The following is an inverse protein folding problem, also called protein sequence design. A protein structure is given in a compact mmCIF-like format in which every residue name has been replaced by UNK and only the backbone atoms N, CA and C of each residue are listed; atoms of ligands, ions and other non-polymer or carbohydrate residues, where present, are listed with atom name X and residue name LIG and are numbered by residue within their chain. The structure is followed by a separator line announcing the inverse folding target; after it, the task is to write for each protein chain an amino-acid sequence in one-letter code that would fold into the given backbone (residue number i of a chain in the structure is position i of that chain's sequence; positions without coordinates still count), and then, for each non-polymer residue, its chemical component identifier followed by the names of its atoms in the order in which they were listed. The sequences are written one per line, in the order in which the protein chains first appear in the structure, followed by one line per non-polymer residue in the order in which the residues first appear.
data_IF_915704390818
#
_entry.id   IF_915704390818
#
_cell.length_a   1.000
_cell.length_b   1.000
_cell.length_c   1.000
_cell.angle_alpha   90.00
_cell.angle_beta   90.00
_cell.angle_gamma   90.00
#
_symmetry.space_group_name_H-M   'P 1'
#
loop_
_entity.id
_entity.type
_entity.pdbx_description
1 polymer ?
#
# COMPACT_ATOMS: atom_id res chain seq x y z
N UNK A 1 -3.20 23.00 -14.08
CA UNK A 1 -4.26 22.38 -12.38
C UNK A 1 -3.43 21.67 -12.04
N UNK A 2 -2.39 21.47 -10.74
CA UNK A 2 -2.47 20.03 -10.71
C UNK A 2 -3.44 19.48 -9.55
N UNK A 3 -3.28 18.07 -9.79
CA UNK A 3 -4.42 17.46 -8.91
C UNK A 3 -3.83 17.04 -7.81
N UNK A 4 -4.66 17.50 -6.74
CA UNK A 4 -3.80 16.89 -5.45
C UNK A 4 -4.86 15.40 -4.89
N UNK A 5 -4.26 14.27 -4.76
CA UNK A 5 -4.10 13.29 -4.63
C UNK A 5 -5.22 13.30 -2.72
N UNK A 6 -6.15 12.68 -2.94
CA UNK A 6 -6.46 12.68 -1.91
C UNK A 6 -6.68 11.51 -1.23
N UNK A 7 -5.25 11.10 -0.12
CA UNK A 7 -4.77 10.16 0.45
C UNK A 7 -5.90 9.02 1.04
N UNK A 8 -6.71 10.11 2.15
CA UNK A 8 -7.54 9.74 2.77
C UNK A 8 -8.91 9.06 2.21
N UNK A 9 -9.36 9.10 1.34
CA UNK A 9 -10.47 9.03 0.30
C UNK A 9 -10.20 7.84 -0.68
N UNK A 10 -8.48 7.75 -1.03
CA UNK A 10 -7.95 6.79 -1.14
C UNK A 10 -8.41 5.31 -0.62
N UNK A 11 -7.01 5.44 0.76
CA UNK A 11 -7.14 4.56 1.43
C UNK A 11 -8.63 3.82 1.95
N UNK A 12 -10.09 4.87 2.16
CA UNK A 12 -11.32 4.69 2.67
C UNK A 12 -11.76 3.63 1.73
N UNK A 13 -11.73 4.69 0.51
CA UNK A 13 -12.50 3.37 -0.85
C UNK A 13 -11.77 2.00 -0.70
N UNK A 14 -10.16 1.76 -0.73
CA UNK A 14 -9.34 0.57 -0.89
C UNK A 14 -9.81 -0.26 0.28
N UNK A 15 -10.48 0.24 1.81
CA UNK A 15 -10.90 -0.96 2.62
C UNK A 15 -11.91 -0.96 2.27
N UNK A 16 -13.01 -0.70 1.07
CA UNK A 16 -14.18 -1.04 0.97
C UNK A 16 -14.46 -1.69 0.15
N UNK A 17 -13.59 -2.22 -0.76
CA UNK A 17 -13.86 -3.01 -2.10
C UNK A 17 -13.39 -4.46 -1.63
N UNK A 18 -12.76 -4.94 -0.82
CA UNK A 18 -12.92 -6.23 -0.41
C UNK A 18 -12.77 -6.45 1.52
N UNK A 19 -13.83 -7.65 1.59
CA UNK A 19 -13.78 -7.64 3.01
C UNK A 19 -12.38 -8.07 3.58
N UNK A 20 -11.74 -9.00 2.69
CA UNK A 20 -10.30 -9.45 3.13
C UNK A 20 -9.16 -8.45 3.57
N UNK A 21 -9.65 -7.08 3.02
CA UNK A 21 -8.26 -6.22 3.38
C UNK A 21 -8.24 -5.90 4.55
N UNK A 22 -7.29 -5.69 5.54
CA UNK A 22 -6.78 -5.47 6.94
C UNK A 22 -6.80 -3.89 7.26
N UNK A 23 -5.98 -3.61 6.24
CA UNK A 23 -4.79 -2.18 6.23
C UNK A 23 -5.07 -1.72 5.04
N UNK A 24 -4.75 -0.04 4.87
CA UNK A 24 -5.09 0.23 3.70
C UNK A 24 -4.12 1.88 4.31
N UNK A 25 -3.18 2.55 3.89
CA UNK A 25 -2.62 3.36 4.26
C UNK A 25 -1.07 4.03 4.09
N UNK A 26 -1.25 4.92 3.22
CA UNK A 26 -0.19 5.65 2.56
C UNK A 26 1.41 6.17 3.43
N UNK A 27 2.40 5.51 3.23
CA UNK A 27 3.71 5.95 3.35
C UNK A 27 4.62 6.95 2.75
N UNK A 28 5.10 7.63 3.88
CA UNK A 28 5.76 8.93 3.04
C UNK A 28 7.65 7.93 3.10
N UNK A 29 8.28 8.83 2.20
CA UNK A 29 9.71 8.37 1.97
C UNK A 29 10.45 7.94 3.29
N UNK A 30 10.33 8.89 4.39
CA UNK A 30 10.96 8.46 5.63
C UNK A 30 9.70 7.35 6.85
N UNK A 31 9.01 6.68 5.91
CA UNK A 31 8.43 5.22 6.73
C UNK A 31 7.31 5.39 7.87
N UNK A 32 6.86 7.06 7.35
CA UNK A 32 5.74 7.59 8.07
C UNK A 32 4.54 7.35 7.53
N UNK A 33 3.50 7.27 8.47
CA UNK A 33 2.09 7.09 7.55
C UNK A 33 1.66 8.23 7.91
N UNK A 34 0.70 8.87 6.66
CA UNK A 34 0.60 10.09 6.36
C UNK A 34 -1.33 10.25 5.99
N UNK A 35 -1.80 9.07 5.80
CA UNK A 35 -2.73 8.98 5.66
C UNK A 35 -3.43 7.09 5.91
N UNK A 36 -4.52 7.08 6.07
CA UNK A 36 -5.16 5.39 6.52
C UNK A 36 -4.58 4.69 7.74
N UNK A 37 -5.00 3.49 7.58
CA UNK A 37 -4.77 2.48 8.66
C UNK A 37 -4.88 1.52 8.64
N UNK A 38 -5.28 0.85 9.86
CA UNK A 38 -6.03 -0.40 10.03
C UNK A 38 -7.62 -0.08 9.56
N UNK A 39 -8.22 -1.35 9.19
CA UNK A 39 -9.28 -0.80 8.86
C UNK A 39 -10.37 -1.56 10.26
N UNK A 40 -10.95 -0.77 10.67
CA UNK A 40 -12.21 -0.72 11.70
C UNK A 40 -12.13 -2.31 12.47
N UNK A 41 -12.10 -2.33 13.82
CA UNK A 41 -12.31 -3.47 14.43
C UNK A 41 -11.70 -4.90 13.96
N UNK A 42 -10.75 -4.94 13.38
CA UNK A 42 -9.21 -5.37 13.11
C UNK A 42 -8.01 -5.31 14.17
N UNK A 43 -7.57 -6.02 14.81
CA UNK A 43 -6.23 -6.09 15.11
C UNK A 43 -5.11 -6.64 14.53
N UNK A 44 -4.20 -5.59 14.63
CA UNK A 44 -2.80 -5.49 14.50
C UNK A 44 -1.84 -7.24 14.38
N UNK A 45 -1.29 -7.73 13.19
CA UNK A 45 -0.41 -9.04 13.64
C UNK A 45 0.87 -8.18 14.30
N UNK A 46 0.99 -7.04 13.93
CA UNK A 46 3.03 -6.74 14.28
C UNK A 46 1.97 -5.78 15.60
N UNK A 47 3.42 -5.49 16.46
CA UNK A 47 2.74 -4.12 17.33
C UNK A 47 3.71 -2.97 16.36
N UNK A 48 3.41 -1.79 17.09
CA UNK A 48 3.60 -0.42 16.50
C UNK A 48 5.07 -0.17 16.23
N UNK A 49 6.31 -0.69 17.38
CA UNK A 49 7.52 -1.08 16.98
C UNK A 49 7.79 -1.47 15.41
N UNK A 50 7.34 -2.94 15.27
CA UNK A 50 7.31 -3.48 13.89
C UNK A 50 6.74 -2.75 13.05
N UNK A 51 5.60 -2.25 13.35
CA UNK A 51 5.07 -1.30 12.15
C UNK A 51 6.03 -0.25 11.58
N UNK A 52 6.73 0.40 12.52
CA UNK A 52 7.51 1.53 12.23
C UNK A 52 8.68 0.93 11.49
N UNK A 53 9.41 -0.57 11.62
CA UNK A 53 10.58 -1.36 11.04
C UNK A 53 9.71 -1.37 9.45
N UNK A 54 8.38 -2.07 9.26
CA UNK A 54 7.91 -2.68 8.25
C UNK A 54 7.99 -1.83 7.05
N UNK A 55 7.37 -0.47 7.85
CA UNK A 55 7.32 1.09 6.93
C UNK A 55 8.83 1.97 6.56
N UNK A 56 9.39 1.28 6.96
CA UNK A 56 10.98 1.89 6.26
C UNK A 56 11.61 1.11 5.71
N UNK A 57 11.60 -0.24 5.95
CA UNK A 57 11.75 -1.36 5.10
C UNK A 57 11.39 -1.29 3.74
N UNK A 58 9.85 -1.25 3.72
CA UNK A 58 9.04 0.23 2.26
C UNK A 58 9.80 0.83 1.95
N UNK A 59 9.63 1.80 2.33
CA UNK A 59 10.44 3.01 1.50
C UNK A 59 11.40 2.96 1.28
N UNK A 60 12.50 1.73 1.69
CA UNK A 60 13.71 2.06 1.40
C UNK A 60 13.61 0.95 -0.47
N UNK A 61 12.77 0.02 0.03
CA UNK A 61 12.19 -0.89 -1.03
C UNK A 61 11.70 -0.37 -2.76
N UNK A 62 10.84 0.94 -2.01
CA UNK A 62 10.41 1.97 -2.77
C UNK A 62 11.18 2.45 -4.06
N UNK A 63 11.78 3.06 -2.77
CA UNK A 63 13.33 3.93 -3.23
C UNK A 63 14.09 2.92 -4.38
N UNK A 64 14.74 1.49 -3.86
CA UNK A 64 15.37 1.31 -4.61
C UNK A 64 15.19 0.70 -5.95
N UNK A 65 13.74 0.34 -5.94
CA UNK A 65 13.24 -0.04 -7.16
C UNK A 65 13.10 0.79 -8.42
N UNK A 66 12.61 2.32 -7.79
CA UNK A 66 12.98 3.46 -8.97
C UNK A 66 14.63 3.30 -9.65
N UNK A 67 15.54 3.00 -9.24
CA UNK A 67 16.75 2.73 -9.87
C UNK A 67 16.51 1.80 -11.09
N UNK A 68 15.75 0.93 -11.49
CA UNK A 68 15.39 0.56 -12.73
C UNK A 68 14.06 1.41 -13.15
N UNK A 69 13.58 2.03 -13.47
CA UNK A 69 12.96 2.97 -14.07
C UNK A 69 12.75 3.50 -15.16
N UNK A 70 13.99 3.44 -15.65
CA UNK A 70 14.71 3.89 -17.48
C UNK A 70 14.60 2.67 -17.71
N UNK A 71 14.98 1.29 -17.37
CA UNK A 71 15.39 0.19 -18.10
C UNK A 71 13.73 -0.26 -18.24
N UNK A 72 12.86 -0.62 -17.40
CA UNK A 72 11.92 -1.57 -16.88
C UNK A 72 10.98 -0.75 -17.15
N UNK A 73 10.60 0.60 -16.77
CA UNK A 73 9.42 1.11 -16.69
C UNK A 73 8.69 1.40 -15.71
N UNK A 74 8.15 2.90 -14.79
CA UNK A 74 7.66 2.77 -13.40
C UNK A 74 7.22 0.90 -12.67
N UNK A 75 7.51 1.20 -11.56
CA UNK A 75 6.78 0.23 -10.59
C UNK A 75 4.94 0.70 -10.96
N UNK A 76 3.86 -0.17 -11.00
CA UNK A 76 2.88 -0.12 -10.89
C UNK A 76 2.59 -0.80 -9.40
N UNK A 77 2.78 -2.13 -9.19
CA UNK A 77 2.51 -2.48 -7.63
C UNK A 77 3.78 -3.36 -7.52
N UNK A 78 3.81 -4.02 -6.46
CA UNK A 78 4.79 -5.15 -5.88
C UNK A 78 3.66 -5.81 -4.97
N UNK A 79 3.85 -6.91 -4.87
CA UNK A 79 3.08 -7.95 -3.89
C UNK A 79 4.16 -8.98 -2.59
N UNK A 80 4.15 -9.19 -1.73
CA UNK A 80 4.43 -10.58 -1.07
C UNK A 80 3.27 -11.32 -0.28
N UNK A 81 3.05 -12.45 -0.95
CA UNK A 81 2.36 -13.41 -0.14
C UNK A 81 2.55 -13.68 0.91
N UNK A 82 3.18 -13.71 2.16
CA UNK A 82 2.69 -14.68 3.18
C UNK A 82 2.07 -14.99 3.86
N UNK A 83 2.68 -16.12 5.12
CA UNK A 83 1.72 -16.90 5.24
C UNK A 83 0.49 -16.57 6.45
N UNK A 84 0.88 -15.14 6.73
CA UNK A 84 -0.33 -14.48 7.45
C UNK A 84 -0.98 -13.56 6.70
N UNK A 85 -0.41 -12.76 5.62
CA UNK A 85 -1.10 -11.82 5.30
C UNK A 85 -0.21 -11.81 3.47
N UNK A 86 -1.44 -11.07 2.90
CA UNK A 86 -0.89 -10.67 1.68
C UNK A 86 -0.36 -8.99 1.78
N UNK A 87 0.68 -8.67 1.42
CA UNK A 87 1.45 -7.43 1.58
C UNK A 87 1.50 -6.62 0.01
N UNK A 88 0.56 -5.91 -0.35
CA UNK A 88 1.14 -5.05 -1.76
C UNK A 88 1.32 -3.33 -1.18
N UNK A 89 2.27 -3.45 -2.51
CA UNK A 89 2.51 -1.22 -2.33
C UNK A 89 2.07 -1.44 -3.32
N UNK A 90 1.91 0.06 -3.86
CA UNK A 90 1.59 1.01 -4.63
C UNK A 90 1.98 2.57 -5.01
N UNK A 91 3.35 2.71 -5.78
CA UNK A 91 3.68 4.23 -5.78
C UNK A 91 2.46 4.78 -6.03
N UNK A 92 2.57 6.16 -5.03
CA UNK A 92 1.42 6.85 -5.36
C UNK A 92 1.47 8.10 -4.88
N UNK A 93 1.54 9.62 -5.54
CA UNK A 93 1.81 10.48 -5.75
C UNK A 93 3.52 10.77 -6.32
N UNK A 94 4.20 11.81 -5.63
CA UNK A 94 5.45 11.78 -6.22
C UNK A 94 6.80 11.19 -5.83
N UNK A 95 6.76 10.59 -4.25
CA UNK A 95 7.45 10.24 -3.58
C UNK A 95 6.68 8.59 -2.91
N UNK A 96 5.44 8.87 -2.71
CA UNK A 96 4.76 8.17 -1.25
C UNK A 96 4.28 6.84 -1.50
N UNK A 97 3.84 5.70 -0.96
CA UNK A 97 3.14 4.44 -1.62
C UNK A 97 2.17 4.32 -0.38
N UNK A 98 1.12 3.54 -1.49
CA UNK A 98 0.35 3.08 -0.70
C UNK A 98 0.08 1.62 -0.42
N UNK A 99 0.68 1.42 1.02
CA UNK A 99 0.52 0.18 1.15
C UNK A 99 -0.89 -0.69 1.75
N UNK A 100 -1.35 -1.64 1.47
CA UNK A 100 -2.17 -2.36 1.54
C UNK A 100 -1.70 -3.73 2.20
N UNK A 101 -2.40 -3.95 3.27
CA UNK A 101 -2.64 -5.80 3.84
C UNK A 101 -3.93 -6.29 3.57
N UNK A 102 -3.90 -7.71 3.09
CA UNK A 102 -5.15 -8.07 3.18
C UNK A 102 -5.28 -9.83 4.07
N UNK A 103 -6.17 -10.51 4.43
CA UNK A 103 -5.88 -11.89 4.30
C UNK A 103 -5.30 -12.69 3.56
N UNK A 104 -4.12 -13.84 4.02
CA UNK A 104 -3.04 -14.27 3.24
C UNK A 104 -4.20 -14.74 1.93
N UNK A 105 -5.70 -15.80 2.14
CA UNK A 105 -6.25 -15.99 1.19
C UNK A 105 -7.04 -14.72 0.51
N UNK A 106 -6.67 -13.68 0.20
CA UNK A 106 -7.62 -12.83 -0.81
C UNK A 106 -7.45 -13.10 -1.65
N UNK A 107 -7.94 -12.59 -3.07
CA UNK A 107 -7.83 -12.75 -4.49
C UNK A 107 -6.75 -11.90 -4.96
N UNK A 108 -5.70 -12.02 -4.90
CA UNK A 108 -4.30 -11.48 -5.42
C UNK A 108 -4.29 -11.51 -6.97
N UNK A 109 -5.31 -12.02 -7.97
CA UNK A 109 -5.31 -12.20 -8.62
C UNK A 109 -6.10 -10.71 -9.55
N UNK A 110 -6.90 -10.48 -8.61
CA UNK A 110 -7.96 -9.39 -9.12
C UNK A 110 -7.66 -8.10 -8.21
N UNK A 111 -7.21 -8.18 -7.21
CA UNK A 111 -7.01 -6.78 -6.30
C UNK A 111 -5.97 -6.03 -6.50
N UNK A 112 -5.17 -6.06 -6.95
CA UNK A 112 -4.36 -4.84 -7.45
C UNK A 112 -4.51 -4.05 -8.72
N UNK A 113 -5.45 -4.74 -9.56
CA UNK A 113 -6.26 -3.98 -10.95
C UNK A 113 -7.33 -3.06 -10.45
N UNK A 114 -8.27 -3.80 -9.26
CA UNK A 114 -9.12 -2.71 -8.91
C UNK A 114 -8.83 -1.72 -7.53
N UNK A 115 -7.61 -2.11 -6.73
CA UNK A 115 -7.04 -1.47 -6.25
C UNK A 115 -6.38 0.12 -7.05
N UNK A 116 -5.46 -0.40 -8.51
CA UNK A 116 -5.31 0.86 -9.40
C UNK A 116 -6.15 1.60 -10.00
N UNK A 117 -7.64 0.84 -10.18
CA UNK A 117 -8.62 1.71 -11.01
C UNK A 117 -9.02 3.27 -9.56
N UNK A 118 -8.82 2.64 -8.47
CA UNK A 118 -9.37 4.11 -7.45
C UNK A 118 -7.68 4.57 -7.09
N UNK A 119 -6.88 3.96 -7.34
CA UNK A 119 -5.24 5.00 -7.57
C UNK A 119 -5.58 6.21 -8.82
N UNK A 120 -6.03 5.88 -10.09
CA UNK A 120 -6.31 6.74 -11.23
C UNK A 120 -7.63 7.09 -11.17
N UNK A 121 -7.93 6.87 -10.62
CA UNK A 121 -9.43 7.72 -10.11
C UNK A 121 -10.53 7.27 -11.34
#
# INVERSE_FOLDING_TARGET
MSQILDYHKICEEVKKIDTKIRFAGVINPRGRIVAGGMKEGIEPLENKKDDEMLFMELALRVRMRKEFDRQLGNVKFSMSQREKALAMSFPIGVEDALYVYAEPDADYGTLPSKILKIIEG
#
